data_IF_624256922098
#
_entry.id   IF_624256922098
#
_cell.length_a   1.000
_cell.length_b   1.000
_cell.length_c   1.000
_cell.angle_alpha   90.00
_cell.angle_beta   90.00
_cell.angle_gamma   90.00
#
_symmetry.space_group_name_H-M   'P 1'
#
loop_
_entity.id
_entity.type
_entity.pdbx_description
1 polymer ?
#
# COMPACT_ATOMS: atom_id res chain seq x y z
N UNK A 1 16.06 -56.18 -12.26
CA UNK A 1 15.35 -55.69 -11.20
C UNK A 1 14.96 -54.06 -10.34
N UNK A 2 14.11 -53.60 -10.97
CA UNK A 2 14.11 -51.94 -11.01
C UNK A 2 14.38 -51.20 -9.89
N UNK A 3 15.22 -50.22 -10.84
CA UNK A 3 15.16 -48.86 -9.51
C UNK A 3 13.80 -48.32 -9.86
N UNK A 4 13.67 -47.48 -8.23
CA UNK A 4 11.91 -46.94 -8.21
C UNK A 4 12.49 -45.96 -7.78
N UNK A 5 13.25 -45.13 -8.06
CA UNK A 5 13.35 -43.40 -8.22
C UNK A 5 12.37 -43.25 -7.99
N UNK A 6 11.54 -42.89 -6.45
CA UNK A 6 10.67 -42.15 -5.89
C UNK A 6 10.89 -40.74 -6.26
N UNK A 7 10.24 -39.97 -8.07
CA UNK A 7 10.18 -38.58 -7.83
C UNK A 7 9.17 -38.38 -7.03
N UNK A 8 9.88 -37.24 -6.39
CA UNK A 8 8.95 -36.51 -5.15
C UNK A 8 8.93 -35.07 -6.38
N UNK A 9 7.83 -35.58 -7.33
CA UNK A 9 6.79 -34.18 -8.08
C UNK A 9 6.37 -33.25 -7.34
N UNK A 10 7.61 -32.16 -6.17
CA UNK A 10 6.57 -30.88 -5.78
C UNK A 10 6.67 -30.28 -6.95
N UNK A 11 5.56 -30.16 -7.70
CA UNK A 11 5.15 -28.95 -8.71
C UNK A 11 5.96 -28.07 -8.00
N UNK A 12 6.70 -27.02 -8.88
CA UNK A 12 7.61 -26.09 -8.71
C UNK A 12 6.70 -24.96 -8.85
N UNK A 13 6.32 -24.08 -7.41
CA UNK A 13 5.09 -23.43 -7.45
C UNK A 13 5.68 -22.17 -8.38
N UNK A 14 5.03 -21.77 -9.43
CA UNK A 14 5.48 -20.61 -10.38
C UNK A 14 4.89 -19.40 -9.86
N UNK A 15 5.93 -18.30 -8.76
CA UNK A 15 5.53 -17.25 -7.61
C UNK A 15 5.00 -16.09 -8.89
N UNK A 16 5.76 -16.24 -10.22
CA UNK A 16 5.05 -15.12 -10.91
C UNK A 16 4.28 -15.29 -11.83
N UNK A 17 3.49 -16.70 -12.09
CA UNK A 17 2.08 -17.40 -12.41
C UNK A 17 1.18 -16.74 -11.27
N UNK A 18 1.57 -16.56 -10.44
CA UNK A 18 0.57 -16.62 -9.34
C UNK A 18 0.33 -15.25 -8.83
N UNK A 19 1.31 -14.17 -8.57
CA UNK A 19 1.15 -12.62 -8.76
C UNK A 19 0.63 -12.04 -9.97
N UNK A 20 0.63 -13.12 -11.82
CA UNK A 20 0.36 -12.33 -12.12
C UNK A 20 -1.13 -12.25 -12.69
N UNK A 21 -2.01 -13.46 -11.72
CA UNK A 21 -2.87 -14.02 -11.92
C UNK A 21 -3.96 -13.43 -10.60
N UNK A 22 -2.93 -12.83 -9.38
CA UNK A 22 -3.32 -11.91 -8.11
C UNK A 22 -3.92 -10.88 -8.36
N UNK A 23 -2.84 -10.15 -9.66
CA UNK A 23 -3.72 -8.90 -10.20
C UNK A 23 -4.48 -8.75 -11.28
N UNK A 24 -4.51 -10.27 -12.19
CA UNK A 24 -5.44 -9.88 -13.14
C UNK A 24 -7.05 -10.40 -12.39
N UNK A 25 -7.24 -10.69 -11.92
CA UNK A 25 -8.19 -11.17 -10.70
C UNK A 25 -8.67 -9.76 -9.80
N UNK A 26 -7.90 -8.79 -9.87
CA UNK A 26 -8.08 -7.33 -9.38
C UNK A 26 -8.07 -7.27 -7.63
N UNK A 27 -7.15 -8.30 -7.10
CA UNK A 27 -7.17 -8.33 -5.83
C UNK A 27 -6.09 -6.84 -5.12
N UNK A 28 -5.09 -6.50 -6.08
CA UNK A 28 -4.43 -5.74 -6.01
C UNK A 28 -5.16 -3.94 -5.94
N UNK A 29 -5.93 -4.10 -6.95
CA UNK A 29 -6.92 -2.89 -6.77
C UNK A 29 -7.59 -2.63 -6.01
N UNK A 30 -8.02 -4.01 -4.98
CA UNK A 30 -8.97 -4.01 -4.07
C UNK A 30 -8.35 -3.75 -3.20
N UNK A 31 -7.32 -4.31 -2.65
CA UNK A 31 -6.49 -4.18 -0.99
C UNK A 31 -5.32 -2.72 -1.51
N UNK A 32 -5.97 -1.95 -2.44
CA UNK A 32 -4.72 -0.70 -2.90
C UNK A 32 -6.55 0.16 -2.24
N UNK A 33 -7.55 0.20 -2.77
CA UNK A 33 -8.58 0.55 -2.34
C UNK A 33 -9.21 1.09 -0.32
N UNK A 34 -8.63 -0.86 -0.28
CA UNK A 34 -8.71 -0.72 1.07
C UNK A 34 -8.02 0.11 2.08
N UNK A 35 -6.54 -0.33 1.59
CA UNK A 35 -5.41 0.27 2.49
C UNK A 35 -5.83 2.26 2.21
N UNK A 36 -6.50 2.57 1.00
CA UNK A 36 -6.74 4.37 0.99
C UNK A 36 -7.75 4.54 2.01
N UNK A 37 -8.66 3.79 2.35
CA UNK A 37 -9.80 3.68 3.21
C UNK A 37 -9.61 3.79 4.23
N UNK A 38 -8.38 2.91 4.85
CA UNK A 38 -7.98 2.76 6.23
C UNK A 38 -7.22 4.11 6.33
N UNK A 39 -6.59 4.38 5.71
CA UNK A 39 -5.46 6.03 5.67
C UNK A 39 -6.57 7.12 6.14
N UNK A 40 -7.54 7.13 5.22
CA UNK A 40 -8.57 8.02 5.42
C UNK A 40 -9.51 8.02 6.80
N UNK A 41 -9.78 7.20 7.69
CA UNK A 41 -10.13 6.81 8.56
C UNK A 41 -8.94 7.37 9.55
N UNK A 42 -7.76 6.55 9.77
CA UNK A 42 -6.67 6.81 10.56
C UNK A 42 -6.04 7.88 11.15
N UNK A 43 -5.50 7.76 9.29
CA UNK A 43 -3.88 8.90 9.55
C UNK A 43 -4.41 10.42 8.72
N UNK A 44 -5.44 10.46 8.07
CA UNK A 44 -5.67 11.71 7.60
C UNK A 44 -5.56 13.08 8.65
N UNK A 45 -6.37 13.10 9.73
CA UNK A 45 -6.47 14.05 10.46
C UNK A 45 -5.13 14.03 10.88
N UNK A 46 -4.24 13.23 11.25
CA UNK A 46 -2.80 13.36 11.75
C UNK A 46 -1.95 14.11 10.65
N UNK A 47 -2.46 14.03 9.10
CA UNK A 47 -1.68 14.28 8.46
C UNK A 47 -2.06 15.62 8.09
N UNK A 48 -3.32 16.20 8.06
CA UNK A 48 -3.96 17.47 8.21
C UNK A 48 -3.50 18.05 9.04
N UNK A 49 -3.25 17.83 10.62
CA UNK A 49 -2.65 18.40 11.69
C UNK A 49 -1.57 18.58 11.38
N UNK A 50 -0.29 18.09 11.05
CA UNK A 50 0.99 18.16 10.45
C UNK A 50 1.30 19.33 9.47
N UNK A 51 0.46 19.25 8.54
CA UNK A 51 0.26 20.30 7.60
C UNK A 51 -0.26 21.91 8.39
N UNK A 52 -0.87 21.61 9.03
CA UNK A 52 -1.33 23.00 10.04
C UNK A 52 -0.24 23.49 10.58
N UNK A 53 0.33 22.67 11.38
CA UNK A 53 1.85 23.06 12.06
C UNK A 53 2.85 23.69 11.33
N UNK A 54 2.66 22.88 9.88
CA UNK A 54 4.11 23.42 8.62
C UNK A 54 3.78 24.56 8.09
N UNK A 55 2.24 24.77 8.25
CA UNK A 55 1.57 26.36 7.68
C UNK A 55 1.75 27.27 8.99
N UNK A 56 1.43 26.97 10.54
CA UNK A 56 1.72 28.03 11.27
C UNK A 56 3.05 28.28 11.41
N UNK A 57 4.11 27.31 11.56
CA UNK A 57 5.61 27.69 11.18
C UNK A 57 6.16 28.71 10.58
N UNK A 58 5.16 28.47 8.89
CA UNK A 58 5.79 29.52 8.35
C UNK A 58 5.04 30.79 8.04
N UNK A 59 4.15 30.89 8.38
CA UNK A 59 2.97 32.21 9.26
C UNK A 59 4.03 32.95 10.12
N UNK A 60 4.40 32.51 11.14
CA UNK A 60 5.91 32.41 11.97
C UNK A 60 6.67 33.72 11.25
N UNK A 61 7.47 32.36 10.61
CA UNK A 61 8.57 33.14 10.55
C UNK A 61 8.34 33.97 9.15
N UNK A 62 7.32 34.35 8.74
CA UNK A 62 7.22 35.03 7.86
C UNK A 62 5.46 35.72 7.79
N UNK A 63 5.16 36.90 8.70
CA UNK A 63 4.15 37.72 9.19
C UNK A 63 2.82 38.09 7.51
N UNK A 64 4.09 38.44 7.08
CA UNK A 64 4.08 39.38 5.25
C UNK A 64 2.79 37.79 4.98
N UNK A 65 3.14 37.16 4.80
CA UNK A 65 1.97 35.74 4.40
C UNK A 65 0.60 35.70 4.96
N UNK A 66 0.36 36.50 6.05
CA UNK A 66 -0.81 36.66 6.65
C UNK A 66 -1.69 37.86 5.86
N UNK A 67 -0.97 38.67 4.95
CA UNK A 67 -1.60 39.64 4.88
C UNK A 67 -1.61 40.00 3.50
N UNK A 68 -0.61 38.64 2.83
CA UNK A 68 -0.84 38.66 1.41
C UNK A 68 -2.35 37.99 0.47
N UNK A 69 -2.76 37.77 -0.56
CA UNK A 69 -3.77 37.12 -0.99
C UNK A 69 -3.78 35.60 -0.89
N UNK A 70 -4.41 35.00 -0.97
CA UNK A 70 -3.82 33.31 -1.24
C UNK A 70 -3.39 32.72 -2.80
N UNK A 71 -3.53 34.07 -3.85
CA UNK A 71 -2.95 33.44 -4.70
C UNK A 71 -1.36 33.48 -4.67
N UNK A 72 -0.84 34.21 -4.00
CA UNK A 72 0.62 34.39 -3.47
C UNK A 72 1.09 33.97 -1.90
N UNK A 73 0.39 33.86 -1.38
CA UNK A 73 0.46 32.92 -0.21
C UNK A 73 0.81 31.49 0.01
N UNK A 74 -0.36 30.86 -0.97
CA UNK A 74 -0.72 29.35 -0.76
C UNK A 74 0.65 28.94 -1.69
N UNK A 75 1.24 29.20 -2.41
CA UNK A 75 2.31 28.73 -3.30
C UNK A 75 3.48 28.55 -2.63
N UNK A 76 4.03 29.95 -1.53
CA UNK A 76 4.98 30.24 -1.01
C UNK A 76 5.11 28.86 0.19
N UNK A 77 4.05 28.56 0.84
CA UNK A 77 3.85 27.74 1.88
C UNK A 77 3.42 25.76 1.37
N UNK A 78 3.36 25.92 0.16
CA UNK A 78 3.45 24.57 -0.92
C UNK A 78 4.99 24.58 -0.84
N UNK A 79 5.49 25.73 -1.83
CA UNK A 79 7.01 25.36 -1.99
C UNK A 79 7.94 25.36 -0.33
N UNK A 80 7.02 25.79 0.90
CA UNK A 80 7.84 25.56 2.17
C UNK A 80 7.58 23.93 2.19
N UNK A 81 6.45 23.40 2.17
CA UNK A 81 6.18 21.83 2.40
C UNK A 81 6.96 21.60 1.63
N UNK A 82 7.27 21.20 0.39
CA UNK A 82 7.85 20.65 -0.81
C UNK A 82 9.46 20.40 -0.15
N UNK A 83 9.92 21.59 0.52
CA UNK A 83 11.32 21.47 0.44
C UNK A 83 11.49 21.05 1.90
N UNK A 84 10.03 20.52 3.28
CA UNK A 84 10.05 20.15 4.10
C UNK A 84 10.16 18.62 3.51
N UNK A 85 10.78 17.73 4.64
CA UNK A 85 10.66 16.18 4.34
C UNK A 85 8.83 15.51 4.84
N UNK A 86 8.48 16.51 4.49
CA UNK A 86 6.61 16.57 5.09
C UNK A 86 5.93 15.16 3.51
N UNK A 87 6.08 15.00 2.32
CA UNK A 87 5.82 14.04 1.80
C UNK A 87 6.18 12.50 1.87
N UNK A 88 7.19 12.77 2.30
CA UNK A 88 8.40 11.88 2.12
C UNK A 88 8.04 11.41 3.45
N UNK A 89 8.21 11.51 4.44
CA UNK A 89 8.18 11.01 5.95
C UNK A 89 6.28 10.42 6.06
N UNK A 90 5.58 11.15 5.79
CA UNK A 90 4.19 10.65 5.64
C UNK A 90 4.31 9.44 4.60
N UNK A 91 4.56 9.62 3.50
CA UNK A 91 5.06 8.40 2.61
C UNK A 91 5.35 6.86 3.05
N UNK A 92 6.37 7.78 3.99
CA UNK A 92 6.90 6.30 4.85
C UNK A 92 6.15 5.64 6.24
N UNK A 93 5.85 6.52 6.64
CA UNK A 93 4.64 6.53 7.60
C UNK A 93 3.86 5.24 7.17
N UNK A 94 2.70 5.78 6.09
CA UNK A 94 1.98 5.06 5.12
C UNK A 94 2.40 4.08 4.90
N UNK A 95 3.34 3.93 4.06
CA UNK A 95 3.90 2.26 4.05
C UNK A 95 4.13 1.38 5.04
N UNK A 96 4.79 2.22 6.26
CA UNK A 96 5.27 1.11 7.44
C UNK A 96 3.95 0.91 8.02
N UNK A 97 2.98 1.21 8.02
CA UNK A 97 1.67 1.08 8.26
C UNK A 97 0.58 0.19 7.64
N UNK A 98 0.90 0.48 6.44
CA UNK A 98 0.61 -0.58 5.47
C UNK A 98 0.91 -2.07 5.24
N UNK A 99 2.60 -1.80 5.72
CA UNK A 99 3.64 -2.89 5.32
C UNK A 99 3.49 -3.66 6.46
N UNK A 100 3.10 -2.96 8.05
CA UNK A 100 3.11 -3.71 9.01
C UNK A 100 1.87 -4.18 9.38
N UNK A 101 0.60 -3.95 8.83
CA UNK A 101 -0.74 -3.91 8.63
C UNK A 101 -0.99 -6.25 9.30
N UNK A 102 -0.99 -6.93 10.08
CA UNK A 102 -0.86 -8.11 10.28
C UNK A 102 -2.28 -8.38 9.49
N UNK A 103 -3.44 -8.15 9.87
CA UNK A 103 -4.85 -8.39 9.06
C UNK A 103 -4.58 -7.90 7.42
N UNK A 104 -4.18 -7.05 7.04
CA UNK A 104 -3.57 -7.10 5.41
C UNK A 104 -2.75 -7.94 4.83
N UNK A 105 -1.69 -8.41 5.70
CA UNK A 105 -1.13 -9.81 5.49
C UNK A 105 -1.62 -11.04 5.39
N UNK A 106 -2.33 -11.12 6.60
CA UNK A 106 -3.30 -12.16 6.58
C UNK A 106 -4.28 -12.39 5.74
N UNK A 107 -4.64 -11.30 4.78
CA UNK A 107 -5.81 -11.17 3.99
C UNK A 107 -5.12 -11.51 2.39
N UNK A 108 -3.93 -10.99 1.93
CA UNK A 108 -3.00 -11.19 0.92
C UNK A 108 -2.55 -12.76 1.36
N UNK A 109 -1.98 -13.27 2.35
CA UNK A 109 -1.93 -14.80 2.20
C UNK A 109 -3.26 -15.76 1.86
N UNK A 110 -4.40 -15.33 2.27
CA UNK A 110 -5.83 -16.06 1.88
C UNK A 110 -5.57 -15.77 0.24
N UNK A 111 -5.91 -14.88 0.16
CA UNK A 111 -6.05 -14.39 -1.22
C UNK A 111 -5.06 -15.27 -2.16
N UNK A 112 -3.50 -15.75 -1.79
CA UNK A 112 -2.70 -15.92 -2.72
C UNK A 112 -2.95 -17.56 -2.78
N UNK A 113 -3.38 -18.27 -1.37
CA UNK A 113 -4.00 -19.29 -0.89
C UNK A 113 -4.83 -20.04 -1.67
N UNK A 114 -6.25 -18.73 -2.15
CA UNK A 114 -7.32 -19.21 -3.05
C UNK A 114 -7.00 -19.45 -4.61
N UNK A 115 -6.05 -18.39 -4.63
CA UNK A 115 -5.42 -18.73 -6.25
C UNK A 115 -4.56 -19.74 -6.51
N UNK A 116 -4.14 -20.13 -5.43
CA UNK A 116 -3.07 -21.39 -5.68
C UNK A 116 -3.95 -22.67 -5.58
N UNK A 117 -4.76 -22.81 -4.89
CA UNK A 117 -6.21 -23.83 -5.13
C UNK A 117 -6.64 -23.94 -6.15
N UNK A 118 -7.17 -23.05 -6.61
CA UNK A 118 -7.98 -22.34 -7.93
C UNK A 118 -6.55 -23.06 -9.25
N UNK A 119 -5.75 -22.65 -8.98
CA UNK A 119 -4.37 -23.34 -10.15
C UNK A 119 -4.10 -24.87 -10.00
N UNK A 120 -4.63 -25.75 -9.22
CA UNK A 120 -4.40 -26.91 -9.25
C UNK A 120 -5.22 -27.77 -10.20
N UNK A 121 -4.81 -28.84 -10.75
CA UNK A 121 -5.53 -29.31 -11.76
C UNK A 121 -6.89 -30.16 -11.49
N UNK A 122 -8.15 -29.72 -11.24
CA UNK A 122 -9.35 -30.62 -10.46
C UNK A 122 -8.77 -32.27 -11.22
N UNK A 123 -8.42 -32.63 -10.52
CA UNK A 123 -8.52 -34.31 -9.89
C UNK A 123 -10.39 -34.73 -10.55
N UNK A 124 -10.60 -34.58 -11.60
CA UNK A 124 -12.00 -35.33 -11.96
C UNK A 124 -11.44 -36.93 -11.25
N UNK A 125 -12.06 -37.25 -10.35
CA UNK A 125 -12.58 -38.39 -10.16
C UNK A 125 -13.45 -39.27 -11.38
N UNK A 126 -12.75 -40.14 -12.18
CA UNK A 126 -12.82 -40.73 -12.94
C UNK A 126 -14.13 -41.88 -12.40
N UNK A 127 -15.72 -41.97 -12.75
CA UNK A 127 -16.52 -42.50 -12.19
C UNK A 127 -16.01 -44.22 -11.89
#
# INVERSE_FOLDING_TARGET
MSSAERQNSTEEVDYRALVEIFKKNGHFDSLRKDALQQFKEKQSDDLLQKLHEVTEQELTNDESLQHKNSFKAVPLIVGAIDRSRFYSQTKEEIKNTIMTDAQLRSRIAEMLEEIYKESLPSTKEEP
#
